data_IF_363518070180
#
_entry.id   IF_363518070180
#
_cell.length_a   1.000
_cell.length_b   1.000
_cell.length_c   1.000
_cell.angle_alpha   90.00
_cell.angle_beta   90.00
_cell.angle_gamma   90.00
#
_symmetry.space_group_name_H-M   'P 1'
#
loop_
_entity.id
_entity.type
_entity.pdbx_description
1 polymer ?
#
# COMPACT_ATOMS: atom_id res chain seq x y z
N UNK A 1 -53.79 -25.71 12.56
CA UNK A 1 -54.64 -26.87 13.45
C UNK A 1 -53.68 -27.63 13.78
N UNK A 2 -53.38 -28.46 14.86
CA UNK A 2 -52.75 -29.53 15.30
C UNK A 2 -51.63 -29.64 14.71
N UNK A 3 -50.28 -29.41 15.46
CA UNK A 3 -49.34 -30.98 15.67
C UNK A 3 -48.36 -31.39 14.81
N UNK A 4 -47.17 -31.31 14.70
CA UNK A 4 -46.25 -31.81 15.76
C UNK A 4 -46.17 -33.48 16.29
N UNK A 5 -44.98 -34.34 15.18
CA UNK A 5 -44.72 -35.32 15.62
C UNK A 5 -43.39 -35.66 14.92
N UNK A 6 -42.22 -35.99 15.36
CA UNK A 6 -41.53 -36.46 16.47
C UNK A 6 -41.26 -38.17 16.51
N UNK A 7 -40.03 -38.43 15.99
CA UNK A 7 -39.27 -39.30 16.69
C UNK A 7 -39.19 -40.64 16.32
N UNK A 8 -37.63 -41.22 16.66
CA UNK A 8 -37.26 -43.06 16.09
C UNK A 8 -37.50 -43.54 15.00
N UNK A 9 -36.42 -44.60 14.52
CA UNK A 9 -35.41 -45.59 15.59
C UNK A 9 -34.64 -46.54 14.02
N UNK A 10 -33.86 -47.46 14.04
CA UNK A 10 -32.54 -47.26 14.98
C UNK A 10 -31.87 -48.90 14.48
N UNK A 11 -30.50 -48.68 14.71
CA UNK A 11 -29.37 -50.01 15.16
C UNK A 11 -29.29 -51.23 13.65
N UNK A 12 -28.05 -51.11 13.09
CA UNK A 12 -27.14 -52.08 12.93
C UNK A 12 -27.85 -53.64 12.77
N UNK A 13 -26.91 -54.10 11.61
CA UNK A 13 -26.69 -55.88 11.50
C UNK A 13 -24.99 -55.15 10.74
N UNK A 14 -23.99 -56.50 10.91
CA UNK A 14 -23.75 -57.82 11.06
C UNK A 14 -23.21 -58.21 10.10
N UNK A 15 -21.95 -59.64 9.97
CA UNK A 15 -21.45 -60.06 9.23
C UNK A 15 -21.99 -61.44 8.84
N UNK A 16 -21.50 -61.91 7.96
CA UNK A 16 -21.62 -63.92 7.35
C UNK A 16 -20.50 -63.76 5.94
N UNK A 17 -20.17 -64.83 5.72
CA UNK A 17 -20.23 -66.36 5.82
C UNK A 17 -19.26 -66.45 4.76
N UNK A 18 -18.40 -67.99 4.36
CA UNK A 18 -17.23 -68.22 5.55
C UNK A 18 -16.74 -69.25 4.42
N UNK A 19 -15.59 -69.91 4.99
CA UNK A 19 -14.21 -70.90 4.72
C UNK A 19 -13.54 -70.82 3.99
N UNK A 20 -12.37 -71.83 3.18
CA UNK A 20 -12.50 -72.50 3.85
C UNK A 20 -10.69 -73.66 4.09
N UNK A 21 -10.59 -74.57 4.29
CA UNK A 21 -9.19 -75.11 4.99
C UNK A 21 -8.69 -76.16 4.09
N UNK A 22 -6.90 -75.94 4.24
CA UNK A 22 -6.16 -77.10 3.38
C UNK A 22 -5.03 -77.35 4.05
N UNK A 23 -4.53 -78.35 4.31
CA UNK A 23 -3.04 -78.80 5.36
C UNK A 23 -2.35 -79.56 4.45
N UNK A 24 -1.30 -79.03 3.73
CA UNK A 24 0.31 -80.32 4.26
C UNK A 24 1.59 -79.51 4.78
N UNK A 25 2.28 -80.56 5.24
CA UNK A 25 4.17 -80.39 5.88
C UNK A 25 5.19 -80.68 4.66
N UNK A 26 5.73 -80.35 4.92
CA UNK A 26 7.49 -80.28 4.10
C UNK A 26 8.74 -79.73 5.12
N UNK A 27 9.20 -80.87 4.62
CA UNK A 27 10.73 -81.02 5.26
C UNK A 27 11.64 -81.93 4.48
N UNK A 28 12.73 -81.59 4.23
CA UNK A 28 13.67 -80.76 3.59
C UNK A 28 15.14 -80.75 2.69
N UNK A 29 14.96 -79.68 2.17
CA UNK A 29 16.43 -79.87 1.10
C UNK A 29 17.38 -79.06 1.68
N UNK A 30 18.65 -79.50 1.63
CA UNK A 30 20.64 -78.63 1.54
C UNK A 30 20.14 -77.05 0.94
N UNK A 31 21.25 -76.24 1.61
CA UNK A 31 21.46 -75.32 0.85
C UNK A 31 22.38 -75.43 -1.04
N UNK A 32 22.20 -74.67 -1.60
CA UNK A 32 23.28 -74.21 -2.61
C UNK A 32 24.14 -72.98 -2.30
N UNK A 33 25.11 -72.60 -2.60
CA UNK A 33 26.06 -71.75 -2.03
C UNK A 33 25.73 -70.37 -3.07
N UNK A 34 24.77 -69.37 -2.18
CA UNK A 34 24.19 -67.84 -2.95
C UNK A 34 25.87 -67.29 -3.21
N UNK A 35 26.24 -66.68 -4.41
CA UNK A 35 27.19 -66.08 -4.89
C UNK A 35 27.15 -64.42 -4.51
N UNK A 36 27.69 -63.60 -3.88
CA UNK A 36 27.49 -62.48 -3.37
C UNK A 36 28.37 -61.81 -4.64
N UNK A 37 27.77 -61.16 -5.35
CA UNK A 37 27.70 -59.74 -6.40
C UNK A 37 27.79 -58.80 -5.24
N UNK A 38 29.12 -57.93 -6.24
CA UNK A 38 29.35 -57.16 -5.11
C UNK A 38 28.41 -55.74 -5.28
N UNK A 39 28.06 -55.40 -3.68
CA UNK A 39 27.31 -54.03 -3.96
C UNK A 39 27.88 -52.74 -4.65
N UNK A 40 27.46 -52.56 -5.35
CA UNK A 40 27.70 -51.34 -5.89
C UNK A 40 27.56 -50.06 -4.92
N UNK A 41 28.27 -49.12 -4.32
CA UNK A 41 28.30 -48.16 -3.61
C UNK A 41 27.82 -47.12 -4.32
N UNK A 42 26.27 -46.76 -4.36
CA UNK A 42 25.82 -45.18 -4.66
C UNK A 42 26.89 -44.25 -3.98
N UNK A 43 26.76 -42.93 -5.32
CA UNK A 43 27.69 -41.92 -4.38
C UNK A 43 27.33 -41.40 -3.18
N UNK A 44 28.05 -41.17 -2.21
CA UNK A 44 27.58 -40.32 -1.27
C UNK A 44 27.25 -38.79 -1.46
N UNK A 45 25.81 -38.38 -1.43
CA UNK A 45 25.81 -37.35 -2.51
C UNK A 45 26.20 -36.19 -0.78
N UNK A 46 26.86 -35.32 -1.44
CA UNK A 46 27.64 -33.99 -0.55
C UNK A 46 25.92 -33.13 -0.34
N UNK A 47 26.01 -32.64 1.14
CA UNK A 47 25.08 -31.90 1.57
C UNK A 47 25.20 -30.65 0.87
N UNK A 48 23.96 -30.58 -0.30
CA UNK A 48 23.67 -29.18 -0.40
C UNK A 48 23.60 -28.12 0.78
N UNK A 49 24.74 -26.82 0.28
CA UNK A 49 24.85 -25.90 1.44
C UNK A 49 23.31 -25.35 0.98
N UNK A 50 22.42 -25.27 2.09
CA UNK A 50 21.31 -24.75 2.50
C UNK A 50 21.89 -22.71 2.25
N UNK A 51 21.60 -22.47 1.45
CA UNK A 51 21.68 -20.44 1.53
C UNK A 51 21.42 -20.17 2.91
N UNK A 52 23.07 -19.62 3.32
CA UNK A 52 22.62 -18.62 4.71
C UNK A 52 21.64 -17.08 4.21
N UNK A 53 20.29 -17.77 4.91
CA UNK A 53 19.28 -17.02 4.75
C UNK A 53 19.75 -15.41 5.09
N UNK A 54 20.12 -13.99 4.64
CA UNK A 54 20.54 -12.91 4.06
C UNK A 54 20.11 -12.29 5.52
N UNK A 55 21.60 -12.04 6.02
CA UNK A 55 22.00 -11.56 7.43
C UNK A 55 21.59 -10.50 7.53
N UNK A 56 20.38 -10.58 8.39
CA UNK A 56 19.57 -9.18 8.89
C UNK A 56 20.98 -8.13 9.65
N UNK A 57 21.21 -7.11 8.59
CA UNK A 57 22.20 -5.78 9.18
C UNK A 57 22.08 -5.52 10.63
N UNK A 58 23.80 -5.52 10.98
CA UNK A 58 23.45 -5.27 12.56
C UNK A 58 22.59 -3.68 12.91
N UNK A 59 21.72 -3.77 13.61
CA UNK A 59 20.66 -2.53 14.17
C UNK A 59 20.03 -1.79 12.95
N UNK A 60 19.63 -2.61 11.77
CA UNK A 60 18.79 -2.06 10.94
C UNK A 60 17.95 -3.04 11.11
N UNK A 61 16.17 -2.80 10.70
CA UNK A 61 15.09 -3.08 10.37
C UNK A 61 14.53 -3.05 8.78
N UNK A 62 13.68 -3.77 8.35
CA UNK A 62 12.66 -3.63 7.22
C UNK A 62 12.15 -2.22 7.69
N UNK A 63 11.75 -1.36 6.70
CA UNK A 63 10.37 -0.59 6.51
C UNK A 63 9.68 -0.85 6.12
N UNK A 64 8.46 -0.38 7.05
CA UNK A 64 7.04 -1.06 7.13
C UNK A 64 6.36 -0.05 5.63
N UNK A 65 6.94 0.40 5.44
CA UNK A 65 6.42 1.54 3.91
C UNK A 65 7.00 1.29 2.70
N UNK A 66 8.47 0.97 2.86
CA UNK A 66 8.87 0.80 1.34
C UNK A 66 9.64 -0.51 1.53
N UNK A 67 10.00 -1.36 2.31
CA UNK A 67 10.60 -2.68 1.89
C UNK A 67 12.40 -2.76 2.70
N UNK A 68 12.94 -1.09 2.20
CA UNK A 68 14.21 -1.37 2.42
C UNK A 68 14.71 -0.87 4.10
N UNK A 69 15.99 -1.52 3.90
CA UNK A 69 16.90 -1.64 5.25
C UNK A 69 16.83 -0.16 5.73
N UNK A 70 16.54 0.10 7.17
CA UNK A 70 16.59 1.76 7.92
C UNK A 70 16.67 1.05 9.43
N UNK A 71 17.49 1.96 10.80
CA UNK A 71 17.47 2.17 11.72
C UNK A 71 16.65 1.29 12.30
N UNK A 72 16.44 0.60 13.38
CA UNK A 72 15.85 -0.34 13.95
C UNK A 72 14.83 0.24 14.81
N UNK A 73 15.39 1.64 15.26
CA UNK A 73 14.29 2.96 16.87
C UNK A 73 13.88 3.75 15.43
N UNK A 74 14.06 3.82 14.18
CA UNK A 74 13.62 4.97 13.05
C UNK A 74 12.53 3.87 12.55
N UNK A 75 12.35 2.47 12.26
CA UNK A 75 11.46 1.52 11.97
C UNK A 75 10.36 1.57 12.98
N UNK A 76 10.69 1.64 14.18
CA UNK A 76 9.60 1.35 15.30
C UNK A 76 8.74 2.39 15.49
N UNK A 77 8.86 3.53 15.01
CA UNK A 77 8.40 4.61 14.90
C UNK A 77 7.05 5.05 14.04
N UNK A 78 6.06 5.88 14.52
CA UNK A 78 4.88 6.02 13.91
C UNK A 78 5.16 6.68 12.53
N UNK A 79 4.86 6.54 11.18
CA UNK A 79 4.55 7.62 10.35
C UNK A 79 3.85 8.83 10.70
N UNK A 80 4.28 9.47 9.68
CA UNK A 80 3.22 10.89 9.97
C UNK A 80 2.85 10.86 8.43
N UNK A 81 1.12 10.70 8.44
CA UNK A 81 0.41 10.91 7.33
C UNK A 81 0.04 12.67 7.70
N UNK A 82 0.37 13.30 6.21
CA UNK A 82 0.17 14.87 6.20
C UNK A 82 -0.41 14.99 4.82
N UNK A 83 -1.83 16.08 5.04
CA UNK A 83 -2.36 16.50 4.16
C UNK A 83 -2.09 17.68 3.29
N UNK A 84 -1.53 17.07 1.70
CA UNK A 84 -1.26 17.94 0.80
C UNK A 84 -1.84 18.09 -0.32
N UNK A 85 -1.63 19.89 -0.80
CA UNK A 85 -2.66 20.68 -1.65
C UNK A 85 -1.99 20.22 -3.12
N UNK A 86 -3.09 19.59 -3.81
CA UNK A 86 -2.43 19.63 -5.38
C UNK A 86 -3.41 20.02 -6.02
N UNK A 87 -3.00 21.36 -6.51
CA UNK A 87 -3.35 21.71 -7.52
C UNK A 87 -2.40 23.08 -8.22
N UNK A 88 -2.49 23.71 -9.24
CA UNK A 88 -1.45 24.53 -9.89
C UNK A 88 -1.15 25.68 -8.90
N UNK A 89 -2.11 25.97 -8.02
CA UNK A 89 -1.69 27.36 -7.17
C UNK A 89 -0.83 26.94 -5.71
N UNK A 90 -1.27 25.24 -6.02
CA UNK A 90 -0.16 25.09 -4.97
C UNK A 90 1.52 24.14 -5.08
N UNK A 91 1.46 24.51 -6.12
CA UNK A 91 2.58 24.23 -6.54
C UNK A 91 3.92 24.60 -6.67
N UNK A 92 5.27 24.16 -6.96
CA UNK A 92 5.56 22.79 -6.41
C UNK A 92 4.96 22.94 -4.89
N UNK A 93 4.93 21.45 -4.44
CA UNK A 93 5.09 20.96 -3.41
C UNK A 93 6.55 21.31 -2.53
N UNK A 94 6.17 21.14 -1.07
CA UNK A 94 7.42 21.24 -0.48
C UNK A 94 7.33 20.13 0.47
N UNK A 95 8.95 19.33 0.47
CA UNK A 95 9.35 18.42 1.38
C UNK A 95 8.52 16.60 1.17
N UNK A 96 7.62 16.73 -0.07
CA UNK A 96 7.29 15.66 -0.54
C UNK A 96 8.13 14.61 -1.08
N UNK A 97 9.05 15.34 -1.22
CA UNK A 97 10.22 14.29 -2.40
C UNK A 97 10.79 13.18 -0.97
N UNK A 98 10.79 13.69 0.67
CA UNK A 98 11.07 12.46 1.31
C UNK A 98 9.80 11.96 1.43
N UNK A 99 8.82 11.66 1.26
CA UNK A 99 7.76 11.09 1.22
C UNK A 99 8.21 9.21 1.03
N UNK A 100 7.45 8.57 1.54
CA UNK A 100 7.69 6.89 1.54
C UNK A 100 6.01 6.35 0.73
N UNK A 101 4.90 6.35 1.23
CA UNK A 101 3.76 6.44 0.54
C UNK A 101 3.23 8.10 0.08
N UNK A 102 2.41 7.84 -0.87
CA UNK A 102 1.65 9.45 -1.46
C UNK A 102 0.49 8.35 -1.83
N UNK A 103 -0.60 8.37 -1.27
CA UNK A 103 -2.21 8.51 -1.85
C UNK A 103 -2.28 9.89 -2.25
N UNK A 104 -3.38 9.89 -3.37
CA UNK A 104 -3.74 10.51 -4.30
C UNK A 104 -5.57 9.88 -4.67
N UNK A 105 -5.90 11.22 -3.60
CA UNK A 105 -7.31 11.12 -4.02
C UNK A 105 -8.21 11.65 -4.57
N UNK A 106 -9.51 11.73 -5.39
CA UNK A 106 -10.44 12.72 -6.20
C UNK A 106 -11.20 13.67 -4.65
N UNK A 107 -10.75 14.66 -5.19
CA UNK A 107 -11.78 15.46 -4.40
C UNK A 107 -13.13 16.60 -4.73
N UNK A 108 -13.13 17.53 -4.30
CA UNK A 108 -14.32 18.89 -4.63
C UNK A 108 -13.60 19.26 -6.13
N UNK A 109 -14.61 19.37 -7.48
CA UNK A 109 -14.01 20.18 -8.30
C UNK A 109 -13.52 19.31 -9.81
N UNK A 110 -13.03 17.51 -8.98
CA UNK A 110 -12.57 16.86 -9.95
C UNK A 110 -11.05 17.13 -10.23
N UNK A 111 -10.63 18.15 -8.79
CA UNK A 111 -9.14 17.79 -8.64
C UNK A 111 -8.46 16.53 -7.49
N UNK A 112 -7.51 16.36 -7.61
CA UNK A 112 -6.74 15.41 -6.70
C UNK A 112 -6.42 16.22 -5.35
N UNK A 113 -6.13 15.61 -3.90
CA UNK A 113 -5.83 16.09 -3.37
C UNK A 113 -4.61 14.56 -2.81
N UNK A 114 -3.14 14.73 -2.27
CA UNK A 114 -2.40 14.00 -1.53
C UNK A 114 -2.35 14.28 -0.15
N UNK A 115 -2.26 12.98 0.42
CA UNK A 115 -1.77 12.44 1.35
C UNK A 115 -0.06 11.77 1.56
N UNK A 116 0.67 12.40 1.81
CA UNK A 116 1.95 11.98 1.96
C UNK A 116 2.43 11.38 3.49
N UNK A 117 3.19 10.06 3.39
CA UNK A 117 3.05 9.69 4.34
C UNK A 117 4.56 9.26 4.65
N UNK A 118 5.56 9.62 6.20
CA UNK A 118 6.81 9.81 6.38
C UNK A 118 6.98 8.86 7.00
N UNK A 119 7.74 8.02 6.84
CA UNK A 119 8.38 7.10 8.02
C UNK A 119 9.91 7.96 8.68
N UNK A 120 10.10 9.07 8.02
CA UNK A 120 11.32 9.78 8.41
C UNK A 120 11.07 11.32 7.80
N UNK A 121 10.93 12.25 9.04
CA UNK A 121 10.35 13.18 8.48
C UNK A 121 11.72 14.28 9.20
N UNK A 122 12.70 13.83 10.22
CA UNK A 122 13.43 14.55 10.69
C UNK A 122 14.54 15.57 9.55
N UNK A 123 14.71 16.35 10.05
CA UNK A 123 15.60 17.69 9.11
C UNK A 123 15.18 18.35 8.21
N UNK A 124 13.16 18.07 8.30
CA UNK A 124 12.28 19.10 7.40
C UNK A 124 11.89 20.10 7.62
N UNK A 125 12.63 21.57 7.40
CA UNK A 125 12.03 22.47 7.72
C UNK A 125 10.58 23.05 7.06
N UNK A 126 10.32 22.68 6.40
CA UNK A 126 8.97 22.72 5.37
C UNK A 126 8.22 21.60 4.95
N UNK A 127 7.16 21.46 5.34
CA UNK A 127 6.45 20.24 4.55
C UNK A 127 5.08 21.13 4.01
N UNK A 128 4.52 20.55 2.84
CA UNK A 128 3.28 21.29 2.35
C UNK A 128 3.03 21.80 0.78
N UNK A 129 2.23 22.44 0.70
CA UNK A 129 1.44 23.29 1.68
C UNK A 129 -0.02 22.29 1.81
N UNK A 130 0.33 22.39 3.04
CA UNK A 130 -0.51 21.80 4.60
C UNK A 130 -2.00 21.90 3.73
N UNK A 131 -2.92 20.72 3.74
CA UNK A 131 -4.91 20.93 3.15
C UNK A 131 -5.64 19.72 4.06
N UNK A 132 -7.08 20.23 3.89
CA UNK A 132 -8.02 19.96 4.25
C UNK A 132 -8.14 18.55 4.15
N UNK A 133 -8.51 17.63 5.32
CA UNK A 133 -9.01 16.53 6.15
C UNK A 133 -10.46 16.34 5.28
N UNK A 134 -10.60 14.96 4.70
CA UNK A 134 -11.63 14.33 4.01
C UNK A 134 -11.68 13.03 4.74
N UNK A 135 -13.02 12.04 5.13
CA UNK A 135 -13.04 10.96 6.63
C UNK A 135 -11.92 9.65 5.44
N UNK A 136 -12.08 9.83 4.10
CA UNK A 136 -11.92 8.56 3.72
C UNK A 136 -9.95 8.68 3.59
N UNK A 137 -9.47 9.73 3.95
CA UNK A 137 -7.59 9.75 4.01
C UNK A 137 -7.27 9.27 5.62
N UNK A 138 -8.53 9.69 6.87
CA UNK A 138 -8.29 9.24 7.81
C UNK A 138 -8.25 7.62 8.13
N UNK A 139 -9.67 6.78 7.43
CA UNK A 139 -9.25 5.55 6.83
C UNK A 139 -8.06 4.76 6.67
N UNK A 140 -7.35 5.50 5.18
CA UNK A 140 -5.93 5.25 4.58
C UNK A 140 -4.67 5.55 5.34
N UNK A 141 -4.79 6.82 6.41
CA UNK A 141 -3.36 6.81 7.48
C UNK A 141 -3.73 6.01 8.50
N UNK A 142 -4.53 5.05 8.87
CA UNK A 142 -4.94 4.47 9.76
C UNK A 142 -4.28 3.06 9.58
N UNK A 143 -4.40 2.64 8.11
CA UNK A 143 -3.59 1.70 7.77
C UNK A 143 -2.02 1.34 7.68
N UNK A 144 -1.58 2.34 8.63
CA UNK A 144 0.11 2.59 8.96
C UNK A 144 0.13 3.29 10.19
N UNK A 145 -0.79 2.74 11.04
CA UNK A 145 -0.74 3.47 12.67
C UNK A 145 -0.37 4.97 12.17
N UNK A 146 -0.62 5.68 11.68
CA UNK A 146 -0.11 7.02 11.17
C UNK A 146 -0.64 8.17 12.11
N UNK A 147 0.40 9.05 12.28
CA UNK A 147 -0.26 10.32 13.43
C UNK A 147 -0.65 11.21 12.05
N UNK A 148 -1.67 11.86 11.97
CA UNK A 148 -2.55 12.66 11.15
C UNK A 148 -2.48 13.78 11.06
N UNK A 149 -2.27 14.41 10.39
CA UNK A 149 -1.56 16.21 10.09
C UNK A 149 -2.23 16.80 8.85
N UNK A 150 -3.13 17.94 8.86
CA UNK A 150 -4.08 18.43 8.55
C UNK A 150 -4.22 19.96 9.10
N UNK A 151 -4.94 20.68 7.53
CA UNK A 151 -5.34 22.28 8.07
C UNK A 151 -6.44 22.34 7.21
N UNK A 152 -7.58 22.50 8.00
CA UNK A 152 -8.81 22.51 8.00
C UNK A 152 -9.49 21.21 7.60
N UNK A 153 -10.97 20.81 7.37
CA UNK A 153 -11.42 19.37 7.04
C UNK A 153 -13.02 19.91 6.32
N UNK A 154 -13.39 18.66 6.30
CA UNK A 154 -14.94 18.14 5.69
C UNK A 154 -15.42 18.41 7.20
N UNK A 155 -17.09 18.31 7.07
CA UNK A 155 -17.96 18.06 8.17
C UNK A 155 -17.93 16.77 8.46
N UNK A 156 -17.75 15.98 7.23
CA UNK A 156 -17.67 14.39 7.05
C UNK A 156 -16.82 13.64 8.11
N UNK A 157 -15.34 14.69 8.01
CA UNK A 157 -14.46 13.68 8.97
C UNK A 157 -14.65 13.95 10.30
N UNK A 158 -15.06 14.84 10.77
CA UNK A 158 -15.44 15.36 12.09
C UNK A 158 -15.80 14.14 13.44
N UNK A 159 -16.70 13.38 12.87
CA UNK A 159 -17.07 11.78 14.09
C UNK A 159 -15.97 10.77 13.56
N UNK A 160 -14.91 10.66 13.04
CA UNK A 160 -13.50 10.15 12.61
C UNK A 160 -12.37 10.83 13.28
N UNK A 161 -12.30 12.59 13.45
CA UNK A 161 -11.29 12.81 13.87
C UNK A 161 -11.33 12.82 15.47
N UNK A 162 -12.86 13.00 15.94
CA UNK A 162 -13.08 12.72 17.30
C UNK A 162 -13.09 11.84 17.94
N UNK A 163 -12.29 10.66 17.05
CA UNK A 163 -11.97 8.89 17.30
C UNK A 163 -10.70 9.03 18.92
N UNK A 164 -11.00 8.68 19.90
CA UNK A 164 -9.91 8.26 20.90
C UNK A 164 -8.75 7.82 20.42
N UNK A 165 -8.51 7.04 19.11
CA UNK A 165 -7.63 6.40 18.35
C UNK A 165 -7.07 7.24 17.26
N UNK A 166 -8.08 8.20 16.68
CA UNK A 166 -7.58 9.01 15.91
C UNK A 166 -6.10 10.22 16.45
N UNK A 167 -4.87 9.76 16.24
CA UNK A 167 -3.82 10.97 16.60
C UNK A 167 -3.98 12.32 15.88
N UNK A 168 -5.02 13.49 15.67
CA UNK A 168 -5.17 14.07 15.07
C UNK A 168 -4.31 15.55 15.48
N UNK A 169 -3.50 15.65 14.29
CA UNK A 169 -2.62 17.48 14.43
C UNK A 169 -3.67 18.09 13.49
N UNK A 170 -4.76 18.78 13.93
CA UNK A 170 -5.33 19.30 13.32
C UNK A 170 -4.98 21.18 13.39
N UNK A 171 -4.52 21.66 12.26
CA UNK A 171 -4.35 23.18 12.03
C UNK A 171 -5.65 24.34 12.69
N UNK A 172 -7.08 23.51 12.64
CA UNK A 172 -8.02 24.13 13.69
C UNK A 172 -7.92 24.23 15.28
N UNK A 173 -6.80 23.54 15.81
CA UNK A 173 -7.02 23.26 16.96
C UNK A 173 -6.37 24.54 17.78
N UNK A 174 -6.73 25.12 17.98
CA UNK A 174 -5.75 26.22 18.72
C UNK A 174 -5.13 26.27 20.08
N UNK A 175 -4.53 25.36 20.35
CA UNK A 175 -3.39 24.41 20.95
C UNK A 175 -2.98 23.95 20.34
N UNK A 176 -2.47 23.97 19.16
CA UNK A 176 -1.88 23.40 18.89
C UNK A 176 -0.93 24.41 17.65
N UNK A 177 -1.95 25.05 17.07
CA UNK A 177 -2.07 25.66 15.30
C UNK A 177 -0.96 26.47 15.70
N UNK A 178 -0.45 27.27 16.62
CA UNK A 178 0.55 28.51 16.44
C UNK A 178 2.01 28.17 16.86
N UNK A 179 2.13 26.72 17.50
CA UNK A 179 3.56 26.02 17.67
C UNK A 179 4.01 25.10 16.35
N UNK A 180 2.64 24.60 16.21
CA UNK A 180 3.30 23.69 14.50
C UNK A 180 2.63 24.19 13.69
N UNK A 181 1.77 25.15 12.93
CA UNK A 181 1.76 25.60 12.18
C UNK A 181 2.03 26.85 11.64
N UNK A 182 2.58 27.20 10.47
CA UNK A 182 2.94 28.95 10.06
C UNK A 182 2.28 28.83 8.37
N UNK A 183 2.49 30.58 8.33
CA UNK A 183 1.98 31.02 6.66
C UNK A 183 2.96 31.48 6.05
N UNK A 184 3.49 30.87 4.69
CA UNK A 184 4.12 31.44 3.99
C UNK A 184 3.50 32.33 3.64
N UNK A 185 4.17 33.89 3.43
CA UNK A 185 3.81 34.84 3.09
C UNK A 185 4.62 35.44 1.33
N UNK A 186 5.01 34.51 0.65
CA UNK A 186 5.16 34.65 -0.51
C UNK A 186 4.05 33.53 -1.12
N UNK A 187 2.94 33.23 -0.61
CA UNK A 187 2.05 32.06 -0.76
C UNK A 187 0.39 32.75 -0.87
N UNK A 188 -0.36 32.94 -1.45
CA UNK A 188 -1.87 32.97 -1.52
C UNK A 188 -2.36 31.98 -0.25
N UNK A 189 -3.29 32.28 0.19
CA UNK A 189 -3.96 31.77 1.00
C UNK A 189 -5.14 31.14 -0.01
N UNK A 190 -5.56 29.90 0.58
CA UNK A 190 -5.56 29.15 1.32
C UNK A 190 -4.60 28.03 0.73
N UNK A 191 -3.17 28.04 -0.11
CA UNK A 191 -2.11 27.70 -0.27
C UNK A 191 -0.77 27.78 0.43
N UNK A 192 -0.91 28.00 1.69
CA UNK A 192 -0.04 29.03 2.25
C UNK A 192 0.64 28.43 3.95
N UNK A 193 -0.20 27.53 4.19
CA UNK A 193 -0.14 26.90 5.54
C UNK A 193 0.83 25.53 5.25
N UNK A 194 1.88 25.66 6.47
CA UNK A 194 3.32 24.76 6.38
C UNK A 194 3.39 24.25 7.15
N UNK A 195 4.16 23.42 8.08
CA UNK A 195 4.76 22.84 8.78
C UNK A 195 6.31 22.33 8.77
N UNK A 196 6.96 22.17 9.94
CA UNK A 196 8.24 21.25 9.92
C UNK A 196 8.17 20.30 11.20
N UNK A 197 9.22 19.99 11.13
CA UNK A 197 9.42 18.48 11.86
C UNK A 197 9.76 19.33 13.33
N UNK A 198 10.14 20.34 13.58
CA UNK A 198 10.18 20.76 14.85
C UNK A 198 8.82 21.27 15.35
N UNK A 199 8.11 22.50 14.41
CA UNK A 199 6.61 22.02 14.74
C UNK A 199 6.01 21.11 15.18
N UNK A 200 5.79 19.51 13.96
CA UNK A 200 5.36 18.07 14.25
C UNK A 200 5.56 17.81 15.68
N UNK A 201 7.04 18.13 16.55
CA UNK A 201 7.52 17.23 17.34
C UNK A 201 6.58 18.11 18.76
N UNK A 202 6.87 19.80 18.32
CA UNK A 202 5.86 20.31 19.52
C UNK A 202 4.49 20.31 19.59
N UNK A 203 3.84 20.03 18.11
CA UNK A 203 2.55 19.31 18.09
C UNK A 203 2.31 17.81 18.96
N UNK A 204 3.29 16.79 18.34
CA UNK A 204 3.30 15.67 19.00
C UNK A 204 3.39 15.81 20.76
N UNK A 205 4.07 16.08 21.24
CA UNK A 205 4.56 16.72 22.81
C UNK A 205 3.13 17.34 23.37
N UNK A 206 3.11 18.29 22.54
CA UNK A 206 1.74 19.21 23.16
C UNK A 206 0.19 18.33 23.84
N UNK A 207 -0.09 17.48 22.51
CA UNK A 207 -1.12 16.32 22.31
C UNK A 207 -0.77 14.93 23.43
N UNK A 208 0.41 15.04 23.81
CA UNK A 208 0.57 13.65 24.28
C UNK A 208 0.80 12.72 23.77
N UNK A 209 0.67 12.62 22.39
CA UNK A 209 0.42 11.55 21.49
C UNK A 209 2.00 10.39 21.68
N UNK A 210 1.45 9.11 21.62
CA UNK A 210 1.99 7.98 21.19
C UNK A 210 2.98 8.10 19.80
N UNK A 211 4.50 7.67 19.95
CA UNK A 211 5.19 8.04 18.38
C UNK A 211 5.75 6.55 18.33
N UNK A 212 5.72 5.94 18.97
CA UNK A 212 6.02 4.33 18.43
C UNK A 212 5.03 3.32 17.96
N UNK A 213 4.76 2.83 17.31
CA UNK A 213 4.55 1.90 16.85
C UNK A 213 3.70 0.62 17.62
N UNK A 214 2.31 0.19 17.10
CA UNK A 214 1.31 -0.99 17.86
C UNK A 214 2.22 -2.22 18.29
N UNK A 215 2.27 -2.79 18.96
CA UNK A 215 2.80 -4.12 19.25
C UNK A 215 1.90 -5.25 18.04
N UNK A 216 0.61 -4.72 18.16
CA UNK A 216 0.05 -5.27 16.93
C UNK A 216 0.11 -4.86 15.88
N UNK A 217 1.06 -3.92 15.23
CA UNK A 217 1.26 -3.54 13.90
C UNK A 217 2.20 -4.21 13.35
N UNK A 218 1.52 -4.73 11.75
CA UNK A 218 2.37 -6.17 11.13
C UNK A 218 2.49 -5.71 9.70
N UNK A 219 2.55 -4.12 9.47
CA UNK A 219 2.45 -3.60 7.91
C UNK A 219 1.97 -3.84 7.29
N UNK A 220 1.66 -2.58 6.24
CA UNK A 220 0.33 -2.61 5.10
C UNK A 220 0.83 -3.38 3.96
N UNK A 221 1.95 -3.87 3.65
CA UNK A 221 2.52 -4.25 2.30
C UNK A 221 3.51 -5.45 2.39
N UNK A 222 3.08 -6.11 1.57
CA UNK A 222 4.34 -7.65 1.81
C UNK A 222 5.74 -6.65 0.84
N UNK A 223 6.65 -6.91 0.75
CA UNK A 223 7.50 -6.46 0.44
C UNK A 223 9.06 -7.54 0.34
N UNK A 224 9.36 -7.44 -0.87
CA UNK A 224 10.42 -8.35 -2.37
C UNK A 224 11.85 -8.49 -1.41
N UNK A 225 12.70 -9.58 -1.31
CA UNK A 225 13.77 -9.60 -0.28
C UNK A 225 14.81 -9.08 -1.39
N UNK A 226 16.27 -8.80 -1.12
CA UNK A 226 16.88 -8.00 -1.69
C UNK A 226 17.54 -8.18 -3.39
N UNK A 227 17.53 -9.24 -3.22
CA UNK A 227 18.16 -10.99 -4.44
C UNK A 227 17.01 -11.06 -4.75
N UNK A 228 15.80 -10.87 -4.66
CA UNK A 228 14.43 -11.32 -5.19
C UNK A 228 14.01 -10.91 -5.90
N UNK A 229 14.13 -8.99 -6.28
CA UNK A 229 12.80 -8.45 -6.64
C UNK A 229 11.67 -8.95 -7.78
N UNK A 230 10.67 -8.25 -7.57
CA UNK A 230 9.46 -8.81 -8.25
C UNK A 230 9.74 -8.32 -9.84
N UNK A 231 9.54 -9.56 -10.77
CA UNK A 231 9.43 -8.70 -12.04
C UNK A 231 8.42 -9.48 -12.64
N UNK A 232 7.10 -8.36 -12.94
CA UNK A 232 6.03 -8.76 -13.57
C UNK A 232 6.15 -9.51 -14.87
N UNK A 233 5.28 -9.88 -15.47
CA UNK A 233 5.27 -10.62 -16.73
C UNK A 233 3.86 -10.19 -17.62
N UNK A 234 3.04 -9.40 -17.31
CA UNK A 234 2.01 -8.69 -17.76
C UNK A 234 2.23 -7.63 -18.81
N UNK A 235 1.57 -6.84 -18.81
CA UNK A 235 1.54 -5.29 -19.72
C UNK A 235 3.09 -4.55 -20.04
N UNK A 236 3.05 -3.94 -20.78
CA UNK A 236 4.11 -2.76 -20.69
C UNK A 236 3.50 -1.64 -20.31
N UNK A 237 3.64 -1.24 -19.60
CA UNK A 237 3.16 0.41 -18.86
C UNK A 237 4.47 1.63 -18.72
N UNK A 238 4.84 1.46 -19.44
CA UNK A 238 6.13 2.53 -19.83
C UNK A 238 5.79 4.17 -19.50
N UNK A 239 4.76 4.58 -19.97
CA UNK A 239 4.19 5.26 -19.71
C UNK A 239 2.42 5.68 -19.05
N UNK A 240 2.46 5.86 -17.88
CA UNK A 240 0.94 5.66 -16.78
C UNK A 240 0.08 6.88 -16.99
N UNK A 241 -1.10 6.47 -17.52
CA UNK A 241 -1.81 7.58 -16.82
C UNK A 241 -3.35 7.20 -15.89
N UNK A 242 -3.25 7.67 -14.55
CA UNK A 242 -3.94 7.33 -13.73
C UNK A 242 -5.77 7.95 -14.09
N UNK A 243 -6.05 8.77 -14.96
CA UNK A 243 -6.92 9.09 -15.78
C UNK A 243 -7.78 10.52 -15.05
N UNK A 244 -7.23 10.76 -14.04
CA UNK A 244 -7.52 12.28 -13.29
C UNK A 244 -7.85 13.49 -14.40
N UNK A 245 -9.26 13.93 -13.97
CA UNK A 245 -9.90 14.63 -14.54
C UNK A 245 -9.01 16.40 -15.05
N UNK A 246 -8.61 16.99 -13.99
CA UNK A 246 -8.13 18.37 -13.83
C UNK A 246 -6.65 18.22 -13.83
N UNK A 247 -5.97 17.74 -13.10
CA UNK A 247 -4.46 17.16 -12.94
C UNK A 247 -3.77 16.47 -14.01
N UNK A 248 -4.76 15.99 -14.32
CA UNK A 248 -3.94 14.86 -15.48
C UNK A 248 -2.63 14.56 -15.56
N UNK A 249 -2.29 13.86 -14.31
CA UNK A 249 -0.49 13.37 -13.71
C UNK A 249 -0.58 12.15 -15.20
N UNK A 250 0.82 12.05 -15.28
CA UNK A 250 1.47 10.72 -15.54
C UNK A 250 2.75 10.50 -14.89
N UNK A 251 2.96 9.39 -15.19
CA UNK A 251 4.07 8.69 -14.66
C UNK A 251 5.53 8.06 -16.04
N UNK A 252 6.56 8.25 -15.86
CA UNK A 252 7.95 7.91 -16.86
C UNK A 252 8.41 6.76 -16.54
N UNK A 253 8.22 5.97 -16.90
CA UNK A 253 8.95 4.57 -16.52
C UNK A 253 10.53 4.98 -16.89
N UNK A 254 11.73 5.00 -15.86
CA UNK A 254 12.86 5.43 -16.40
C UNK A 254 13.82 3.76 -16.19
N UNK A 255 14.45 2.74 -17.81
CA UNK A 255 15.05 1.68 -17.14
C UNK A 255 16.33 1.68 -16.90
N UNK A 256 17.01 2.96 -16.55
CA UNK A 256 18.52 3.33 -15.98
C UNK A 256 18.29 2.79 -14.44
N UNK A 257 17.17 3.07 -13.87
CA UNK A 257 17.09 3.06 -12.28
C UNK A 257 16.12 2.50 -11.98
N UNK A 258 15.12 1.99 -12.69
CA UNK A 258 13.89 1.25 -12.62
C UNK A 258 12.76 1.93 -11.94
N UNK A 259 12.54 3.33 -11.96
CA UNK A 259 11.75 3.83 -10.98
C UNK A 259 10.55 4.88 -12.01
N UNK A 260 9.46 5.52 -11.82
CA UNK A 260 8.42 6.28 -11.88
C UNK A 260 8.22 7.56 -12.00
N UNK A 261 8.78 8.35 -12.63
CA UNK A 261 9.15 9.36 -13.02
C UNK A 261 7.80 10.58 -13.23
N UNK A 262 7.21 11.07 -12.16
CA UNK A 262 5.94 11.90 -12.17
C UNK A 262 5.99 13.35 -12.33
N UNK A 263 4.90 13.65 -13.08
CA UNK A 263 4.65 15.20 -13.94
C UNK A 263 3.32 15.62 -13.71
N UNK A 264 2.95 16.57 -13.37
CA UNK A 264 1.76 17.13 -13.81
C UNK A 264 1.02 18.36 -13.99
N UNK A 265 0.09 18.75 -14.29
CA UNK A 265 -0.52 19.59 -15.25
C UNK A 265 1.01 20.68 -16.34
N UNK A 266 0.83 19.74 -17.08
CA UNK A 266 2.08 19.68 -18.27
C UNK A 266 3.19 19.90 -17.63
N UNK A 267 3.80 19.78 -16.77
CA UNK A 267 5.74 19.54 -16.48
C UNK A 267 5.67 18.49 -15.07
N UNK A 268 6.91 18.32 -15.18
CA UNK A 268 7.55 17.81 -13.99
C UNK A 268 7.28 18.26 -12.59
N UNK A 269 6.69 17.25 -11.95
CA UNK A 269 6.55 17.45 -10.58
C UNK A 269 7.69 17.42 -9.61
N UNK A 270 7.95 18.54 -9.06
CA UNK A 270 9.08 18.78 -8.32
C UNK A 270 9.02 19.24 -6.98
N UNK A 271 10.14 18.28 -6.11
CA UNK A 271 9.55 19.33 -4.55
C UNK A 271 10.41 20.51 -4.94
N UNK A 272 9.66 21.75 -4.18
CA UNK A 272 10.37 22.85 -3.94
C UNK A 272 11.63 23.20 -3.11
N UNK A 273 11.85 22.09 -2.22
CA UNK A 273 12.94 22.28 -1.03
C UNK A 273 14.15 21.55 -2.02
N UNK A 274 13.96 21.11 -2.83
CA UNK A 274 15.12 20.35 -3.54
C UNK A 274 15.29 20.21 -5.03
N UNK A 275 14.79 20.73 -5.42
CA UNK A 275 15.05 21.06 -7.32
C UNK A 275 14.01 19.33 -7.76
N UNK A 276 13.95 18.36 -7.03
CA UNK A 276 14.21 16.91 -7.48
C UNK A 276 13.02 16.89 -8.24
N UNK A 277 12.88 16.01 -9.21
CA UNK A 277 11.99 15.31 -9.74
C UNK A 277 11.08 14.26 -8.44
N UNK A 278 10.05 14.26 -8.49
CA UNK A 278 9.37 13.00 -7.45
C UNK A 278 9.28 11.51 -8.51
N UNK A 279 9.72 10.48 -7.74
CA UNK A 279 9.89 8.97 -8.35
C UNK A 279 9.26 8.23 -7.27
N UNK A 280 8.47 7.20 -8.07
CA UNK A 280 8.18 6.10 -6.95
C UNK A 280 8.54 4.27 -7.74
N UNK A 281 8.94 4.05 -7.07
CA UNK A 281 9.06 2.17 -7.08
C UNK A 281 7.85 1.43 -7.68
N UNK A 282 6.63 1.93 -7.68
CA UNK A 282 5.63 1.24 -6.99
C UNK A 282 4.65 2.56 -7.67
N UNK A 283 3.65 1.98 -8.75
CA UNK A 283 2.20 2.37 -8.60
C UNK A 283 1.27 1.49 -8.02
N UNK A 284 -0.02 1.44 -7.71
CA UNK A 284 -1.41 1.03 -7.08
C UNK A 284 -2.48 1.67 -8.38
N UNK A 285 -3.02 1.55 -8.76
CA UNK A 285 -4.41 1.97 -9.00
C UNK A 285 -5.05 1.31 -7.98
N UNK A 286 -5.59 1.95 -7.30
CA UNK A 286 -7.17 1.01 -7.03
C UNK A 286 -8.26 1.90 -6.90
N UNK A 287 -9.59 0.66 -7.62
CA UNK A 287 -10.96 1.66 -8.34
C UNK A 287 -11.74 1.38 -6.88
N UNK A 288 -12.18 2.83 -6.22
CA UNK A 288 -13.02 2.31 -5.27
C UNK A 288 -14.36 2.80 -5.90
N UNK A 289 -15.37 1.99 -5.46
CA UNK A 289 -16.80 2.99 -5.37
C UNK A 289 -17.17 4.33 -4.95
N UNK A 290 -17.82 5.35 -4.93
CA UNK A 290 -17.92 6.46 -4.63
C UNK A 290 -19.40 6.99 -4.42
N UNK A 291 -19.66 8.39 -3.71
CA UNK A 291 -20.89 8.74 -4.08
C UNK A 291 -20.90 10.41 -3.43
N UNK A 292 -21.95 11.08 -3.80
CA UNK A 292 -21.89 12.35 -3.54
C UNK A 292 -22.49 12.88 -2.07
N UNK A 293 -22.04 13.02 -1.26
CA UNK A 293 -22.63 13.57 0.07
C UNK A 293 -23.49 14.99 0.43
N UNK A 294 -23.27 15.98 -0.73
CA UNK A 294 -24.20 16.77 -0.80
C UNK A 294 -23.79 18.27 -1.68
N UNK A 295 -25.07 18.95 -1.88
CA UNK A 295 -24.72 19.73 -2.89
C UNK A 295 -23.15 20.93 -3.47
N UNK A 296 -22.96 20.93 -2.13
CA UNK A 296 -21.43 21.55 -1.81
C UNK A 296 -20.59 21.04 -2.70
N UNK A 297 -21.18 19.27 -3.44
CA UNK A 297 -19.70 18.88 -4.08
C UNK A 297 -18.94 18.07 -3.48
N UNK A 298 -19.28 17.60 -1.47
CA UNK A 298 -18.40 16.61 -1.16
C UNK A 298 -18.59 15.16 -1.45
N UNK A 299 -18.02 14.22 -1.46
CA UNK A 299 -17.93 13.25 -2.02
C UNK A 299 -17.56 12.22 -1.08
N UNK A 300 -17.90 10.94 -0.71
CA UNK A 300 -17.55 9.95 -0.08
C UNK A 300 -16.68 8.58 -1.03
N UNK A 301 -15.83 7.96 -0.84
CA UNK A 301 -15.29 7.26 -1.31
C UNK A 301 -14.79 5.75 -0.52
N UNK A 302 -15.78 4.61 -1.18
CA UNK A 302 -16.06 3.39 -0.21
C UNK A 302 -14.16 2.55 -0.43
N UNK A 303 -13.74 2.77 1.03
CA UNK A 303 -12.67 2.15 1.40
C UNK A 303 -12.57 0.89 1.92
N UNK A 304 -14.02 0.05 1.86
CA UNK A 304 -13.42 -0.87 2.85
C UNK A 304 -14.77 -2.11 2.11
N UNK A 305 -15.16 -1.78 0.58
CA UNK A 305 -15.89 -3.14 0.13
C UNK A 305 -15.31 -4.10 -0.67
N UNK A 306 -14.11 -3.67 -1.40
CA UNK A 306 -12.96 -4.06 -2.23
C UNK A 306 -13.06 -3.45 -3.31
N UNK A 307 -12.53 -3.60 -4.17
CA UNK A 307 -12.76 -3.83 -5.41
C UNK A 307 -11.43 -4.32 -6.60
N UNK A 308 -11.11 -3.69 -7.69
CA UNK A 308 -10.76 -4.18 -8.76
C UNK A 308 -9.30 -2.67 -8.57
N UNK A 309 -7.91 -3.23 -9.41
CA UNK A 309 -6.87 -2.29 -9.06
C UNK A 309 -5.96 -2.65 -10.09
N UNK A 310 -4.72 -2.12 -10.13
CA UNK A 310 -3.69 -2.27 -11.00
C UNK A 310 -2.20 -2.21 -10.39
N UNK A 311 -1.57 -3.11 -10.08
CA UNK A 311 -0.21 -2.88 -9.69
C UNK A 311 0.91 -2.98 -11.06
N UNK A 312 2.04 -1.74 -10.80
CA UNK A 312 3.27 -1.38 -11.73
C UNK A 312 4.30 -0.89 -10.74
N UNK A 313 4.99 -1.66 -11.72
CA UNK A 313 6.15 -1.43 -10.93
C UNK A 313 7.14 -2.22 -12.23
N UNK A 314 9.13 -1.77 -12.48
CA UNK A 314 9.92 -2.48 -13.09
C UNK A 314 9.39 -1.79 -14.93
N UNK A 315 8.45 -1.43 -15.11
CA UNK A 315 8.38 -0.75 -16.72
C UNK A 315 6.75 -2.04 -17.14
N UNK A 316 6.12 -2.58 -16.14
CA UNK A 316 5.42 -3.58 -16.61
C UNK A 316 4.07 -3.45 -15.56
N UNK A 317 2.70 -3.98 -15.62
CA UNK A 317 1.70 -3.69 -15.07
C UNK A 317 1.16 -5.07 -14.75
N UNK A 318 0.18 -5.18 -13.87
CA UNK A 318 -0.39 -6.43 -13.31
C UNK A 318 -2.06 -6.05 -13.28
N UNK A 319 -3.13 -6.67 -13.32
CA UNK A 319 -4.49 -6.03 -13.05
C UNK A 319 -4.04 -7.21 -11.62
N UNK A 320 -5.20 -6.58 -10.54
CA UNK A 320 -5.15 -7.09 -9.10
C UNK A 320 -6.41 -6.96 -8.43
N UNK A 321 -7.38 -7.39 -7.14
CA UNK A 321 -8.46 -7.19 -7.00
C UNK A 321 -7.60 -6.78 -5.34
N UNK A 322 -8.55 -5.54 -4.85
CA UNK A 322 -8.44 -5.27 -3.31
C UNK A 322 -9.11 -5.51 -2.24
N UNK A 323 -9.00 -6.36 -1.30
CA UNK A 323 -10.10 -6.19 -0.07
C UNK A 323 -9.62 -5.39 1.44
N UNK A 324 -10.27 -5.26 2.28
CA UNK A 324 -10.32 -4.68 3.66
C UNK A 324 -11.13 -4.90 4.90
N UNK A 325 -10.85 -5.65 5.32
CA UNK A 325 -11.63 -6.32 6.48
C UNK A 325 -12.47 -5.36 7.12
N UNK A 326 -12.23 -4.37 7.55
CA UNK A 326 -12.85 -2.80 8.26
C UNK A 326 -12.52 -1.65 7.51
N UNK A 327 -12.70 -0.55 8.06
CA UNK A 327 -12.21 0.67 8.15
C UNK A 327 -10.86 0.95 8.51
N UNK A 328 -10.63 0.10 9.61
CA UNK A 328 -9.03 0.14 10.26
C UNK A 328 -8.05 -0.68 10.52
N UNK A 329 -8.63 -1.53 9.14
CA UNK A 329 -7.27 -2.85 8.61
C UNK A 329 -6.86 -2.20 7.27
N UNK A 330 -5.68 -2.54 6.96
CA UNK A 330 -4.87 -2.15 5.73
C UNK A 330 -5.77 -2.85 4.60
N UNK A 331 -5.69 -2.16 3.66
CA UNK A 331 -5.87 -3.06 1.94
C UNK A 331 -4.80 -3.81 1.90
N UNK A 332 -5.65 -5.19 1.12
CA UNK A 332 -4.84 -6.28 0.93
C UNK A 332 -5.37 -6.85 -0.67
N UNK A 333 -3.95 -6.64 -1.28
CA UNK A 333 -4.21 -6.88 -2.94
C UNK A 333 -3.60 -7.78 -3.23
N UNK A 334 -4.46 -8.71 -4.28
CA UNK A 334 -3.89 -9.78 -4.61
C UNK A 334 -4.19 -9.92 -6.19
N UNK A 335 -3.20 -10.94 -6.68
CA UNK A 335 -3.21 -11.01 -8.52
C UNK A 335 -4.28 -11.74 -9.04
N UNK A 336 -4.03 -12.13 -10.20
CA UNK A 336 -5.64 -12.83 -10.80
C UNK A 336 -5.68 -14.62 -10.35
N UNK A 337 -4.48 -14.88 -9.95
CA UNK A 337 -4.32 -16.20 -9.25
C UNK A 337 -4.39 -16.25 -7.78
N UNK A 338 -5.19 -15.48 -7.12
CA UNK A 338 -5.66 -15.22 -5.38
C UNK A 338 -4.45 -15.18 -4.80
N UNK A 339 -3.20 -14.72 -4.71
CA UNK A 339 -2.21 -14.67 -3.95
C UNK A 339 -2.35 -13.67 -3.47
N UNK A 340 -1.78 -12.99 -2.10
CA UNK A 340 -1.35 -11.63 -2.27
C UNK A 340 -0.31 -11.00 -2.59
N UNK A 341 -0.44 -9.55 -3.40
CA UNK A 341 0.89 -9.22 -4.13
C UNK A 341 2.28 -9.21 -2.90
N UNK A 342 3.57 -8.92 -3.77
CA UNK A 342 4.64 -8.47 -3.24
C UNK A 342 5.02 -6.92 -3.77
N UNK A 343 5.30 -6.11 -2.84
CA UNK A 343 5.50 -5.13 -3.83
C UNK A 343 7.35 -5.15 -3.60
N UNK A 344 7.97 -4.41 -4.92
CA UNK A 344 9.11 -3.90 -5.19
C UNK A 344 9.39 -3.06 -3.77
N UNK A 345 11.19 -3.47 -3.24
CA UNK A 345 11.41 -2.24 -2.43
C UNK A 345 11.37 -0.75 -2.96
N UNK A 346 11.21 0.33 -2.00
CA UNK A 346 11.23 1.68 -2.70
C UNK A 346 9.54 1.99 -2.40
N UNK A 347 9.58 3.39 -2.73
CA UNK A 347 8.38 4.56 -2.63
C UNK A 347 7.36 3.63 -3.56
N UNK A 348 5.75 4.44 -3.02
CA UNK A 348 4.71 3.58 -3.65
C UNK A 348 3.80 5.21 -3.54
N UNK A 349 3.01 5.35 -4.63
CA UNK A 349 2.40 5.91 -5.14
C UNK A 349 0.92 5.07 -5.62
N UNK A 350 -0.39 5.62 -4.49
CA UNK A 350 -1.36 5.31 -4.72
C UNK A 350 -2.68 5.87 -4.74
N UNK A 351 -2.57 5.74 -6.54
CA UNK A 351 -3.87 6.38 -7.15
C UNK A 351 -5.10 6.00 -6.83
N UNK A 352 -6.28 6.85 -5.62
CA UNK A 352 -7.35 6.08 -5.59
C UNK A 352 -8.23 6.10 -7.24
N UNK A 353 -9.00 5.71 -7.35
CA UNK A 353 -9.66 6.03 -8.76
C UNK A 353 -10.88 5.71 -8.54
N UNK A 354 -11.72 6.46 -9.10
CA UNK A 354 -13.65 6.66 -9.04
C UNK A 354 -13.63 5.41 -10.28
N UNK A 355 -14.34 3.75 -10.01
CA UNK A 355 -15.11 2.88 -10.71
C UNK A 355 -15.43 2.93 -11.73
N UNK A 356 -16.31 3.98 -11.48
CA UNK A 356 -17.47 4.56 -12.92
C UNK A 356 -16.09 5.08 -14.03
N UNK A 357 -15.32 5.43 -14.33
CA UNK A 357 -14.02 5.79 -14.48
C UNK A 357 -12.63 5.30 -14.92
N UNK A 358 -13.08 3.96 -14.94
CA UNK A 358 -11.73 3.01 -15.05
C UNK A 358 -10.96 3.09 -16.60
N UNK A 359 -12.06 3.37 -17.49
CA UNK A 359 -12.14 4.09 -18.57
C UNK A 359 -10.78 4.51 -19.00
N UNK A 360 -10.80 5.50 -18.25
CA UNK A 360 -9.63 7.24 -18.08
C UNK A 360 -8.42 6.51 -17.84
N UNK A 361 -8.05 5.41 -17.01
CA UNK A 361 -6.68 5.16 -17.43
C UNK A 361 -6.15 4.51 -18.45
N UNK A 362 -4.88 4.81 -18.68
CA UNK A 362 -4.59 4.34 -19.68
C UNK A 362 -3.11 4.20 -19.42
N UNK A 363 -1.91 2.89 -20.35
CA UNK A 363 -0.37 2.77 -20.44
C UNK A 363 -0.31 3.51 -22.09
N UNK A 364 0.78 3.70 -22.03
CA UNK A 364 1.64 4.22 -23.33
C UNK A 364 2.72 3.64 -23.56
N UNK A 365 3.68 3.26 -24.73
CA UNK A 365 4.73 3.34 -25.02
C UNK A 365 5.87 4.73 -24.93
N UNK A 366 4.85 5.91 -25.17
CA UNK A 366 5.78 7.14 -25.16
C UNK A 366 4.88 8.13 -24.85
N UNK A 367 5.23 9.34 -24.70
CA UNK A 367 4.70 10.89 -24.10
C UNK A 367 3.86 11.67 -24.92
N UNK A 368 4.52 10.94 -26.16
CA UNK A 368 4.03 11.60 -27.76
C UNK A 368 2.87 10.76 -27.83
N UNK A 369 2.49 9.21 -27.54
CA UNK A 369 1.17 8.61 -27.17
C UNK A 369 -0.11 9.54 -26.70
N UNK A 370 0.97 9.56 -25.54
CA UNK A 370 0.12 9.56 -24.22
C UNK A 370 -0.61 11.03 -24.40
N UNK A 371 0.42 11.79 -25.55
CA UNK A 371 -0.11 13.69 -26.13
C UNK A 371 -1.11 13.42 -26.94
N UNK A 372 -1.01 12.82 -27.91
CA UNK A 372 -2.09 12.27 -28.62
C UNK A 372 -2.98 11.55 -28.25
N UNK A 373 -3.39 10.67 -27.65
CA UNK A 373 -4.27 10.89 -27.08
C UNK A 373 -5.43 11.80 -26.11
N UNK A 374 -4.31 12.58 -25.15
CA UNK A 374 -5.51 13.01 -24.55
C UNK A 374 -5.48 14.73 -25.46
N UNK A 375 -5.24 14.78 -26.75
CA UNK A 375 -5.45 15.91 -27.67
C UNK A 375 -6.93 15.25 -28.18
N UNK A 376 -7.87 14.37 -27.95
CA UNK A 376 -8.99 14.03 -28.52
C UNK A 376 -9.86 13.83 -27.14
N UNK A 377 -9.51 14.25 -26.24
CA UNK A 377 -10.48 14.38 -24.58
C UNK A 377 -10.99 15.26 -24.66
N UNK A 378 -11.90 16.19 -26.09
CA UNK A 378 -12.19 17.53 -26.10
C UNK A 378 -13.79 17.00 -25.27
#
# INVERSE_FOLDING_TARGET
MKKRMVWLLLAAMILSISAGCGKKEEEPVEEEPVVEEPVEKEPEEEPEEVPEAPATPEGMARSYLTGEWIDQELARKRPLAVMIGNTSDALPQYGISSADIIYEVPVEGSYTRLMAIFQNYAGLEKIGSVRSCRHYFIYFAREFDAIYTHYGQAVYAEPVLDREDVHNLSGMDSSIETIMFYRDTNRKAPHNAFISEEGINAGIEKKGYRTELSESYSGHYQFAEDDAPVMLTGEDALVVSPGYFVNKPWFVYNSEDGLYYRYEFKDRQIDAATDSQLAVKNILIQYCDWSKLDENGYMDINTTSGGEGIYITNGKMEKVTWTKDNEDSPARYYSESGDEITLNQGKTWVCIARKDYMDRFGVYATQEELSAARATEQ
#
